data_IF_161468615449
#
_entry.id   IF_161468615449
#
_cell.length_a   1.000
_cell.length_b   1.000
_cell.length_c   1.000
_cell.angle_alpha   90.00
_cell.angle_beta   90.00
_cell.angle_gamma   90.00
#
_symmetry.space_group_name_H-M   'P 1'
#
loop_
_entity.id
_entity.type
_entity.pdbx_description
1 polymer ?
#
# COMPACT_ATOMS: atom_id res chain seq x y z
N UNK A 1 3.93 10.68 11.04
CA UNK A 1 4.25 11.58 9.86
C UNK A 1 5.80 11.85 10.20
N UNK A 2 6.50 11.90 9.60
CA UNK A 2 7.66 12.60 9.57
C UNK A 2 8.57 12.12 8.50
N UNK A 3 9.86 12.63 8.03
CA UNK A 3 11.38 12.01 7.41
C UNK A 3 12.03 10.53 8.49
N UNK A 4 12.48 9.78 7.53
CA UNK A 4 13.67 9.15 8.12
C UNK A 4 13.05 7.98 9.20
N UNK A 5 11.27 7.83 8.93
CA UNK A 5 10.86 6.71 10.41
C UNK A 5 11.49 5.51 9.85
N UNK A 6 11.78 4.82 10.87
CA UNK A 6 11.96 3.33 11.00
C UNK A 6 11.62 2.37 11.99
N UNK A 7 11.25 1.64 11.84
CA UNK A 7 9.98 -0.01 12.21
C UNK A 7 10.32 -1.06 12.27
N UNK A 8 11.45 -2.05 12.94
CA UNK A 8 12.26 -2.80 12.69
C UNK A 8 11.32 -3.87 14.31
N UNK A 9 11.05 -4.68 13.44
CA UNK A 9 11.02 -5.95 14.52
C UNK A 9 9.99 -5.80 15.36
N UNK A 10 8.84 -5.42 15.22
CA UNK A 10 7.25 -4.56 15.67
C UNK A 10 6.46 -5.87 15.27
N UNK A 11 5.42 -5.53 15.92
CA UNK A 11 3.94 -5.89 15.40
C UNK A 11 2.88 -5.09 15.93
N UNK A 12 2.04 -4.58 14.44
CA UNK A 12 1.25 -3.72 14.49
C UNK A 12 -0.26 -4.54 14.23
N UNK A 13 -1.13 -4.05 15.13
CA UNK A 13 -2.29 -4.60 15.19
C UNK A 13 -3.94 -3.95 15.08
N UNK A 14 -4.37 -3.88 13.92
CA UNK A 14 -5.74 -3.40 14.23
C UNK A 14 -6.66 -4.10 13.56
N UNK A 15 -7.99 -3.50 13.39
CA UNK A 15 -8.71 -4.27 12.23
C UNK A 15 -9.13 -3.30 11.23
N UNK A 16 -8.87 -1.98 11.43
CA UNK A 16 -9.57 -1.00 10.13
C UNK A 16 -8.20 0.47 10.62
N UNK A 17 -7.73 0.89 9.72
CA UNK A 17 -6.56 1.87 9.43
C UNK A 17 -5.55 1.89 10.54
N UNK A 18 -5.01 0.38 10.45
CA UNK A 18 -3.81 0.07 11.66
C UNK A 18 -2.77 0.81 11.68
N UNK A 19 -2.47 1.15 9.97
CA UNK A 19 -0.66 2.32 9.88
C UNK A 19 -1.42 3.24 8.72
N UNK A 20 -1.26 4.25 10.21
CA UNK A 20 -1.22 5.65 8.97
C UNK A 20 -0.08 6.20 8.58
N UNK A 21 0.11 6.38 7.44
CA UNK A 21 1.76 6.59 7.25
C UNK A 21 2.21 8.12 6.63
N UNK A 22 1.05 9.05 7.40
CA UNK A 22 0.58 10.17 6.63
C UNK A 22 1.54 10.84 5.77
N UNK A 23 1.38 12.20 5.36
CA UNK A 23 0.36 13.25 5.73
C UNK A 23 -1.23 13.10 5.27
N UNK A 24 -2.11 13.41 5.49
CA UNK A 24 -3.33 13.52 5.69
C UNK A 24 -3.42 14.18 4.02
N UNK A 25 -3.91 13.77 3.05
CA UNK A 25 -4.08 14.32 1.64
C UNK A 25 -4.47 15.62 1.99
N UNK A 26 -4.23 16.71 0.87
CA UNK A 26 -4.31 18.36 0.87
C UNK A 26 -5.73 18.68 0.55
N UNK A 27 -6.54 17.91 0.39
CA UNK A 27 -7.91 18.14 0.29
C UNK A 27 -8.57 16.90 1.01
N UNK A 28 -9.57 17.19 1.67
CA UNK A 28 -10.74 16.49 2.12
C UNK A 28 -11.72 16.18 1.25
N UNK A 29 -12.50 15.40 1.62
CA UNK A 29 -13.50 14.85 0.44
C UNK A 29 -14.92 15.54 1.41
N UNK A 30 -15.19 15.16 2.33
CA UNK A 30 -15.90 15.89 3.31
C UNK A 30 -16.09 16.89 4.01
N UNK A 31 -16.47 17.80 4.34
CA UNK A 31 -16.49 19.01 4.75
C UNK A 31 -15.93 19.09 6.41
N UNK A 32 -14.94 19.10 6.87
CA UNK A 32 -14.34 19.02 8.49
C UNK A 32 -13.82 17.41 8.31
N UNK A 33 -13.62 16.25 7.19
CA UNK A 33 -12.98 15.66 6.90
C UNK A 33 -11.16 15.68 8.16
N UNK A 34 -10.79 16.25 8.31
CA UNK A 34 -9.17 16.70 8.56
C UNK A 34 -9.48 16.96 10.10
N UNK A 35 -10.42 17.58 10.38
CA UNK A 35 -10.35 18.19 11.66
C UNK A 35 -9.66 17.44 12.68
N UNK A 36 -8.65 18.04 13.78
CA UNK A 36 -7.86 17.49 14.79
C UNK A 36 -6.49 18.38 14.44
N UNK A 37 -5.64 17.49 15.43
CA UNK A 37 -4.34 18.76 15.86
C UNK A 37 -3.24 18.77 14.91
N UNK A 38 -3.56 18.21 13.83
CA UNK A 38 -2.99 18.76 13.02
C UNK A 38 -3.22 18.57 11.56
N UNK A 39 -5.20 19.48 11.60
CA UNK A 39 -5.50 19.72 10.43
C UNK A 39 -4.71 20.47 9.53
N UNK A 40 -3.86 21.83 9.80
CA UNK A 40 -3.66 22.81 9.23
C UNK A 40 -2.24 22.67 9.50
N UNK A 41 -1.49 21.84 9.35
CA UNK A 41 0.10 21.02 9.98
C UNK A 41 0.30 21.08 8.30
N UNK A 42 1.70 21.51 7.86
CA UNK A 42 2.58 21.32 6.49
C UNK A 42 1.93 19.80 6.44
N UNK A 43 1.80 19.33 4.29
CA UNK A 43 1.64 18.33 4.77
C UNK A 43 3.40 18.29 3.82
N UNK A 44 4.14 17.56 4.70
CA UNK A 44 5.40 16.46 3.96
C UNK A 44 4.99 15.13 4.50
N UNK A 45 5.56 14.63 3.11
CA UNK A 45 5.57 13.40 2.85
C UNK A 45 6.69 12.88 2.97
N UNK A 46 7.24 12.31 3.75
CA UNK A 46 8.26 11.92 4.66
C UNK A 46 8.35 10.43 3.65
N UNK A 47 10.23 10.26 4.67
CA UNK A 47 10.18 8.38 3.77
C UNK A 47 10.01 7.83 5.49
N UNK A 48 9.77 6.51 5.40
CA UNK A 48 9.05 5.37 6.25
C UNK A 48 9.73 4.12 6.04
N UNK A 49 10.56 3.38 6.80
CA UNK A 49 11.24 2.44 6.18
C UNK A 49 11.09 0.92 7.45
N UNK A 50 10.03 -0.06 7.16
CA UNK A 50 9.64 -1.16 7.84
C UNK A 50 9.99 -2.02 7.67
N UNK A 51 10.96 -3.02 8.50
CA UNK A 51 11.12 -4.22 8.11
C UNK A 51 11.11 -5.19 8.99
N UNK A 52 11.29 -6.82 8.63
CA UNK A 52 11.12 -7.73 9.52
C UNK A 52 9.79 -7.49 10.63
N UNK A 53 8.41 -6.85 10.09
CA UNK A 53 7.29 -6.02 10.86
C UNK A 53 6.01 -6.84 10.72
N UNK A 54 5.26 -7.49 11.52
CA UNK A 54 3.70 -8.03 11.37
C UNK A 54 3.06 -7.20 11.24
N UNK A 55 2.41 -6.98 10.55
CA UNK A 55 0.89 -5.77 10.02
C UNK A 55 -0.13 -6.32 9.89
N UNK A 56 -1.71 -6.30 10.74
CA UNK A 56 -2.64 -6.98 10.25
C UNK A 56 -3.83 -5.96 10.59
N UNK A 57 -4.98 -6.06 9.53
CA UNK A 57 -6.14 -5.28 9.71
C UNK A 57 -7.12 -6.00 8.75
N UNK A 58 -8.22 -5.76 8.63
CA UNK A 58 -9.35 -6.01 7.64
C UNK A 58 -9.55 -5.00 6.53
N UNK A 59 -9.64 -3.80 6.78
CA UNK A 59 -9.84 -2.74 5.73
C UNK A 59 -9.05 -1.54 5.82
N UNK A 60 -8.16 -1.32 4.35
CA UNK A 60 -7.59 0.01 4.41
C UNK A 60 -6.05 -0.08 5.22
N UNK A 61 -5.32 -1.22 5.86
CA UNK A 61 -4.91 -1.43 7.30
C UNK A 61 -3.48 -0.93 7.18
N UNK A 62 -3.19 -0.37 5.77
CA UNK A 62 -2.15 0.20 5.59
C UNK A 62 -2.43 1.38 4.48
N UNK A 63 -2.67 2.91 5.02
CA UNK A 63 -2.62 4.18 4.50
C UNK A 63 -2.11 4.98 4.62
N UNK A 64 -2.51 6.29 3.69
CA UNK A 64 -1.81 7.33 3.83
C UNK A 64 -0.55 7.66 2.18
N UNK A 65 0.14 8.99 2.66
CA UNK A 65 0.59 9.32 1.48
C UNK A 65 2.03 9.36 1.82
N UNK A 66 2.99 8.95 2.78
CA UNK A 66 4.26 9.02 2.58
C UNK A 66 5.17 8.10 1.80
N UNK A 67 6.23 8.16 1.37
CA UNK A 67 7.18 6.98 0.75
C UNK A 67 7.24 6.15 1.83
N UNK A 68 6.67 4.93 1.57
CA UNK A 68 7.34 3.73 2.60
C UNK A 68 7.48 2.59 1.97
N UNK A 69 8.79 2.12 2.42
CA UNK A 69 9.13 0.92 1.76
C UNK A 69 9.31 -0.45 3.15
N UNK A 70 8.57 -1.25 2.46
CA UNK A 70 8.20 -2.37 3.48
C UNK A 70 9.21 -3.80 3.15
N UNK A 71 9.97 -4.43 4.28
CA UNK A 71 11.15 -5.15 3.61
C UNK A 71 10.99 -6.33 5.01
N UNK A 72 10.50 -7.79 4.25
CA UNK A 72 10.50 -8.96 5.31
C UNK A 72 9.45 -8.50 6.02
N UNK A 73 8.30 -7.84 5.42
CA UNK A 73 6.99 -8.06 6.63
C UNK A 73 6.55 -9.19 6.35
N UNK A 74 5.41 -9.26 7.12
CA UNK A 74 3.92 -10.25 7.44
C UNK A 74 3.07 -8.86 7.27
N UNK A 75 2.16 -9.13 6.38
CA UNK A 75 1.04 -8.87 6.25
C UNK A 75 -0.33 -9.72 6.29
N UNK A 76 -1.14 -9.58 7.59
CA UNK A 76 -2.29 -10.41 7.56
C UNK A 76 -3.17 -9.73 7.20
N UNK A 77 -4.22 -9.92 6.21
CA UNK A 77 -5.36 -9.48 6.08
C UNK A 77 -6.26 -10.71 6.77
N UNK A 78 -6.94 -9.89 7.89
CA UNK A 78 -8.03 -10.31 8.40
C UNK A 78 -9.81 -10.56 8.26
N UNK A 79 -10.06 -11.59 8.16
CA UNK A 79 -11.39 -12.22 7.57
C UNK A 79 -12.22 -11.09 7.98
N UNK A 80 -12.78 -10.46 9.01
CA UNK A 80 -13.33 -8.91 9.32
C UNK A 80 -13.01 -7.89 8.34
N UNK A 81 -14.37 -7.15 8.00
CA UNK A 81 -14.36 -6.14 7.21
C UNK A 81 -14.18 -5.94 5.51
N UNK A 82 -14.20 -6.77 4.93
CA UNK A 82 -14.29 -6.51 3.57
C UNK A 82 -13.04 -6.33 2.40
N UNK A 83 -11.87 -6.66 3.01
CA UNK A 83 -10.59 -7.02 2.59
C UNK A 83 -9.88 -5.88 1.73
N UNK A 84 -9.19 -4.85 2.66
CA UNK A 84 -7.90 -4.52 1.75
C UNK A 84 -6.91 -4.17 2.26
N UNK A 85 -5.72 -4.31 1.80
CA UNK A 85 -4.04 -4.52 2.56
C UNK A 85 -4.21 -3.05 2.37
N UNK A 86 -3.90 -2.05 1.22
CA UNK A 86 -3.18 -0.94 1.06
C UNK A 86 -4.70 0.10 0.56
N UNK A 87 -4.82 1.82 1.04
CA UNK A 87 -5.24 2.69 0.66
C UNK A 87 -4.38 3.75 0.38
N UNK A 88 -3.64 3.74 -0.61
CA UNK A 88 -2.44 4.78 -0.87
C UNK A 88 -3.68 6.04 -0.93
N UNK A 89 -2.17 7.24 -0.82
CA UNK A 89 -3.11 8.59 -0.82
C UNK A 89 -2.15 9.59 -1.49
N UNK A 90 -0.79 8.91 -2.25
CA UNK A 90 0.52 9.48 -2.88
C UNK A 90 -0.30 11.29 -3.77
N UNK A 91 0.47 12.19 -3.58
CA UNK A 91 -0.36 13.72 -3.90
C UNK A 91 0.43 13.38 -5.68
N UNK A 92 0.35 13.97 -6.34
CA UNK A 92 0.55 14.18 -7.78
C UNK A 92 2.01 14.56 -7.93
N UNK A 93 2.67 14.04 -8.44
CA UNK A 93 4.39 14.01 -8.90
C UNK A 93 5.75 13.22 -8.10
N UNK A 94 4.96 12.67 -6.70
CA UNK A 94 5.56 12.14 -5.82
C UNK A 94 5.73 10.88 -6.90
N UNK A 95 7.32 10.74 -6.46
CA UNK A 95 8.19 9.49 -7.27
C UNK A 95 7.66 8.54 -6.59
N UNK A 96 7.45 7.99 -5.49
CA UNK A 96 7.48 6.71 -4.83
C UNK A 96 6.13 6.76 -3.59
N UNK A 97 5.15 5.71 -3.78
CA UNK A 97 4.26 5.50 -2.80
C UNK A 97 5.03 4.49 -1.90
N UNK A 98 4.08 3.18 -1.65
CA UNK A 98 4.43 2.34 -0.59
C UNK A 98 5.21 0.98 -2.04
N UNK A 99 6.15 0.50 -1.41
CA UNK A 99 6.88 -0.46 -2.09
C UNK A 99 7.21 -1.87 -0.92
N UNK A 100 6.76 -2.43 -1.25
CA UNK A 100 6.87 -4.35 -0.91
C UNK A 100 7.82 -4.82 -1.45
N UNK A 101 8.61 -5.10 -0.35
CA UNK A 101 9.87 -6.46 -1.08
C UNK A 101 10.35 -7.57 -0.25
N UNK A 102 10.07 -8.65 -0.62
CA UNK A 102 9.95 -9.87 -0.09
C UNK A 102 9.20 -10.02 1.22
N UNK A 103 7.84 -9.59 0.84
CA UNK A 103 7.10 -9.74 1.73
C UNK A 103 6.03 -10.66 1.67
N UNK A 104 5.39 -10.97 2.78
CA UNK A 104 3.93 -12.12 2.34
C UNK A 104 3.32 -11.55 3.05
N UNK A 105 2.10 -11.68 1.84
CA UNK A 105 0.71 -11.37 2.14
C UNK A 105 -0.11 -12.98 2.72
N UNK A 106 -0.43 -12.48 3.73
CA UNK A 106 -1.03 -14.07 4.41
C UNK A 106 -3.05 -13.54 4.99
N UNK A 107 -3.91 -14.39 4.91
CA UNK A 107 -5.02 -14.26 5.15
C UNK A 107 -5.82 -15.68 5.37
N UNK A 108 -6.58 -15.72 6.12
CA UNK A 108 -7.69 -17.40 6.33
C UNK A 108 -8.52 -17.89 5.34
N UNK A 109 -9.28 -16.51 4.85
CA UNK A 109 -10.11 -17.16 3.85
C UNK A 109 -9.87 -16.94 2.05
N UNK A 110 -10.40 -17.69 1.89
CA UNK A 110 -9.68 -17.67 -0.13
C UNK A 110 -10.90 -16.52 -0.82
N UNK A 111 -9.97 -15.33 -1.57
CA UNK A 111 -11.01 -14.65 -2.07
C UNK A 111 -11.67 -13.96 -1.63
N UNK A 112 -10.74 -13.15 -0.42
CA UNK A 112 -11.89 -11.95 0.32
C UNK A 112 -11.22 -10.73 0.66
N UNK A 113 -9.97 -10.76 0.13
CA UNK A 113 -8.80 -9.36 -0.11
C UNK A 113 -8.68 -8.81 -1.48
N UNK A 114 -7.89 -7.56 -1.19
CA UNK A 114 -7.47 -7.20 -2.58
C UNK A 114 -6.00 -6.65 -1.88
N UNK A 115 -4.94 -6.03 -2.61
CA UNK A 115 -3.98 -5.80 -2.26
C UNK A 115 -4.12 -4.64 -2.05
N UNK A 116 -4.81 -3.79 -3.14
CA UNK A 116 -5.29 -2.28 -2.60
C UNK A 116 -6.53 -1.63 -3.26
N UNK A 117 -6.83 -0.31 -2.95
CA UNK A 117 -7.19 0.56 -3.32
C UNK A 117 -6.63 2.17 -3.64
N UNK A 118 -7.32 3.02 -4.57
CA UNK A 118 -6.64 4.06 -4.35
C UNK A 118 -7.58 4.62 -3.45
N UNK A 119 -6.87 5.79 -2.52
CA UNK A 119 -7.69 6.56 -1.32
C UNK A 119 -7.83 7.82 -2.26
N UNK A 120 -7.07 8.11 -3.32
CA UNK A 120 -6.40 9.18 -4.19
C UNK A 120 -6.08 8.93 -5.47
N UNK A 121 -6.11 10.02 -6.23
CA UNK A 121 -6.15 9.24 -7.77
C UNK A 121 -4.57 8.93 -8.58
N UNK A 122 -3.61 9.64 -7.64
CA UNK A 122 -2.32 9.52 -7.83
C UNK A 122 -1.58 8.35 -6.61
N UNK A 123 -2.51 7.40 -6.37
CA UNK A 123 -1.96 6.27 -5.46
C UNK A 123 -0.82 5.53 -6.52
N UNK A 124 0.47 5.39 -5.40
CA UNK A 124 1.14 4.31 -5.67
C UNK A 124 1.52 2.98 -5.20
N UNK A 125 1.44 1.50 -5.36
CA UNK A 125 2.15 0.80 -4.21
C UNK A 125 2.61 0.01 -5.76
N UNK A 126 4.01 -0.86 -5.38
CA UNK A 126 4.68 -1.52 -5.76
C UNK A 126 4.98 -2.77 -4.76
N UNK A 127 4.59 -3.98 -5.56
CA UNK A 127 4.80 -5.12 -4.36
C UNK A 127 5.98 -5.88 -5.31
N UNK A 128 7.35 -6.41 -4.93
CA UNK A 128 7.90 -7.08 -5.77
C UNK A 128 8.68 -8.29 -4.80
N UNK A 129 8.77 -9.93 -5.41
CA UNK A 129 9.39 -10.27 -4.72
C UNK A 129 8.60 -10.99 -3.66
N UNK A 130 7.30 -10.52 -3.89
CA UNK A 130 6.91 -11.24 -1.93
C UNK A 130 5.81 -12.62 -2.45
N UNK A 131 5.55 -13.16 -1.50
CA UNK A 131 4.19 -14.37 -1.61
C UNK A 131 2.87 -13.40 -1.12
N UNK A 132 2.28 -13.93 -2.37
CA UNK A 132 0.68 -13.46 -2.36
C UNK A 132 -0.16 -14.44 -1.80
N UNK A 133 -0.79 -15.38 -0.71
CA UNK A 133 -1.79 -15.68 -0.24
C UNK A 133 -2.92 -16.23 -1.12
N UNK A 134 -3.71 -17.39 -1.25
CA UNK A 134 -5.09 -17.67 -2.00
C UNK A 134 -6.31 -16.21 -1.42
N UNK A 135 -5.85 -16.05 -0.05
CA UNK A 135 -6.81 -14.65 0.27
C UNK A 135 -7.16 -13.66 -0.89
N UNK A 136 -5.97 -13.29 -1.41
CA UNK A 136 -6.46 -12.34 -2.30
C UNK A 136 -7.01 -12.31 -3.62
N UNK A 137 -8.09 -11.57 -4.13
CA UNK A 137 -8.93 -11.93 -5.23
C UNK A 137 -7.86 -11.75 -6.33
N UNK A 138 -8.73 -12.51 -7.30
CA UNK A 138 -7.91 -12.71 -8.73
C UNK A 138 -7.40 -11.41 -9.40
N UNK A 139 -8.18 -10.71 -9.32
CA UNK A 139 -8.03 -8.97 -9.73
C UNK A 139 -7.36 -8.36 -9.13
N UNK A 140 -6.83 -8.85 -7.80
CA UNK A 140 -5.55 -8.44 -6.79
C UNK A 140 -6.28 -6.99 -6.79
N UNK A 141 -6.59 -6.18 -7.62
CA UNK A 141 -6.95 -4.64 -7.03
C UNK A 141 -7.75 -4.16 -7.62
N UNK A 142 -8.60 -3.09 -6.63
CA UNK A 142 -9.56 -2.58 -6.90
C UNK A 142 -9.38 -1.22 -7.25
N UNK A 143 -10.45 -0.41 -7.78
CA UNK A 143 -10.77 0.84 -8.33
C UNK A 143 -11.05 1.87 -7.63
N UNK A 144 -11.88 1.05 -6.46
CA UNK A 144 -12.64 2.19 -5.49
C UNK A 144 -14.40 2.74 -6.46
N UNK A 145 -14.49 2.16 -8.05
CA UNK A 145 -15.23 2.98 -8.61
C UNK A 145 -14.89 4.06 -9.02
N UNK A 146 -13.63 4.53 -8.63
CA UNK A 146 -12.52 5.56 -9.38
C UNK A 146 -12.26 5.65 -10.99
N UNK A 147 -12.90 5.09 -12.19
CA UNK A 147 -12.43 4.87 -13.18
C UNK A 147 -11.86 6.05 -14.10
N UNK A 148 -12.05 7.29 -13.85
CA UNK A 148 -10.96 7.95 -14.26
C UNK A 148 -9.61 8.41 -13.38
N UNK A 149 -9.18 7.24 -12.17
CA UNK A 149 -8.39 7.05 -11.82
C UNK A 149 -7.10 6.01 -12.39
N UNK A 150 -7.58 5.37 -13.55
CA UNK A 150 -6.91 4.18 -14.00
C UNK A 150 -5.83 4.94 -14.75
N UNK A 151 -5.51 6.23 -15.16
CA UNK A 151 -4.52 6.89 -15.93
C UNK A 151 -3.72 7.33 -14.84
N UNK A 152 -3.83 7.28 -13.68
CA UNK A 152 -2.92 8.30 -12.72
C UNK A 152 -2.81 7.40 -11.91
N UNK A 153 -3.15 6.35 -11.05
CA UNK A 153 -2.34 5.61 -10.39
C UNK A 153 -1.64 4.69 -10.64
N UNK A 154 -0.95 4.20 -9.65
CA UNK A 154 0.41 2.91 -10.13
C UNK A 154 0.50 1.98 -9.36
N UNK A 155 0.03 0.71 -9.53
CA UNK A 155 -0.71 -0.21 -8.81
C UNK A 155 0.61 -1.48 -9.91
N UNK A 156 1.79 -2.02 -9.34
CA UNK A 156 2.47 -2.54 -10.30
C UNK A 156 2.68 -4.06 -8.98
N UNK A 157 3.30 -4.80 -9.73
CA UNK A 157 3.82 -6.67 -9.52
C UNK A 157 5.13 -6.39 -10.07
N UNK A 158 6.23 -7.44 -9.99
CA UNK A 158 6.88 -7.83 -9.63
C UNK A 158 7.69 -9.25 -9.32
N UNK A 159 7.78 -10.29 -10.17
CA UNK A 159 7.82 -11.35 -9.67
C UNK A 159 7.03 -12.17 -8.47
N UNK A 160 6.01 -11.51 -8.02
CA UNK A 160 5.24 -12.04 -7.03
C UNK A 160 5.03 -13.52 -7.16
N UNK A 161 5.32 -14.56 -6.47
CA UNK A 161 4.61 -15.82 -6.22
C UNK A 161 3.74 -16.22 -5.01
N UNK A 162 2.69 -17.42 -5.27
CA UNK A 162 2.20 -17.90 -4.51
C UNK A 162 0.90 -18.12 -5.23
N UNK A 163 -0.38 -18.60 -4.56
CA UNK A 163 -1.96 -18.86 -5.21
C UNK A 163 -2.67 -17.17 -5.25
N UNK A 164 -2.44 -16.73 -4.55
CA UNK A 164 -2.96 -15.25 -4.88
C UNK A 164 -1.84 -14.56 -6.34
N UNK A 165 -0.95 -14.59 -6.56
CA UNK A 165 -0.19 -14.12 -7.14
C UNK A 165 -0.62 -14.30 -9.09
N UNK A 166 -1.19 -15.06 -8.76
CA UNK A 166 -1.22 -16.33 -10.17
C UNK A 166 -2.78 -15.33 -10.99
N UNK A 167 -3.33 -14.73 -10.56
CA UNK A 167 -4.27 -14.66 -10.91
C UNK A 167 -4.42 -13.00 -12.44
N UNK A 168 -5.19 -12.33 -12.39
CA UNK A 168 -6.30 -11.71 -13.77
C UNK A 168 -6.05 -10.33 -13.68
N UNK A 169 -4.79 -9.44 -13.52
CA UNK A 169 -5.08 -8.59 -12.50
C UNK A 169 -5.35 -7.33 -13.96
N UNK A 170 -6.01 -6.66 -13.57
CA UNK A 170 -6.96 -4.85 -14.53
C UNK A 170 -5.99 -4.34 -15.32
N UNK A 171 -6.68 -3.88 -16.54
CA UNK A 171 -5.62 -4.05 -17.54
C UNK A 171 -4.79 -2.35 -17.26
N UNK A 172 -5.10 -1.73 -16.27
CA UNK A 172 -4.93 -0.91 -15.52
C UNK A 172 -3.93 -0.57 -14.65
N UNK A 173 -3.14 -1.91 -14.16
CA UNK A 173 -2.51 -2.33 -13.46
C UNK A 173 -0.90 -2.76 -14.41
N UNK A 174 0.08 -2.34 -13.82
CA UNK A 174 1.43 -2.63 -13.79
C UNK A 174 2.19 -4.22 -13.85
N UNK A 175 2.81 -4.85 -14.67
CA UNK A 175 3.57 -5.88 -14.97
C UNK A 175 4.95 -5.48 -14.66
N UNK A 176 5.95 -5.16 -14.17
CA UNK A 176 7.47 -4.46 -14.19
C UNK A 176 7.95 -5.49 -14.97
N UNK A 177 9.49 -4.75 -15.54
CA UNK A 177 10.41 -5.33 -16.30
C UNK A 177 11.20 -5.56 -15.46
N UNK A 178 12.80 -6.54 -15.47
CA UNK A 178 13.31 -6.45 -14.29
C UNK A 178 14.50 -4.96 -14.33
N UNK A 179 14.61 -4.82 -15.39
CA UNK A 179 15.19 -2.93 -15.68
C UNK A 179 14.41 -1.92 -14.44
N UNK A 180 12.76 -1.81 -14.64
CA UNK A 180 11.79 -0.81 -14.30
C UNK A 180 12.10 -1.42 -12.84
N UNK A 181 12.03 -2.83 -12.39
CA UNK A 181 12.35 -3.11 -10.90
C UNK A 181 13.18 -2.52 -10.27
N UNK A 182 14.79 -2.47 -10.87
CA UNK A 182 15.50 -1.96 -9.90
C UNK A 182 15.45 -0.94 -9.97
N UNK A 183 14.68 0.01 -10.19
CA UNK A 183 14.07 1.65 -9.45
C UNK A 183 13.53 1.47 -8.29
N UNK A 184 13.04 0.20 -7.70
CA UNK A 184 12.18 0.19 -6.42
C UNK A 184 13.74 -1.04 -5.60
N UNK A 185 14.71 -0.80 -5.75
CA UNK A 185 15.54 -1.22 -4.27
C UNK A 185 15.36 0.11 -3.54
N UNK A 186 15.73 -0.57 -2.24
CA UNK A 186 16.39 0.09 -1.14
C UNK A 186 16.63 1.49 -1.00
N UNK A 187 18.16 1.40 -2.06
CA UNK A 187 18.96 2.45 -2.29
C UNK A 187 18.60 3.33 -3.10
N UNK A 188 17.78 3.14 -3.87
CA UNK A 188 16.64 4.09 -5.25
C UNK A 188 16.42 4.85 -4.64
N UNK A 189 15.63 4.82 -3.21
CA UNK A 189 14.56 4.87 -2.66
C UNK A 189 15.14 6.17 -1.68
N UNK A 190 15.91 5.44 -1.10
CA UNK A 190 16.56 6.14 0.23
C UNK A 190 18.02 6.98 -0.11
N UNK A 191 18.83 6.64 -1.22
CA UNK A 191 19.74 7.55 -1.61
C UNK A 191 19.68 9.42 -2.22
#
# INVERSE_FOLDING_TARGET
EGEGIRVENCRLIGSQDTLFTGPLPEKEKEPGGFRGPKEFAPRINGRQYYKNTYICGGVDFIFGSATAYFENCTLESLPEGGGYVTAGSSPKGQTYGYIFNHCRFIGSEPNTCYLGRPWREYAKVVILNSEIGDHIKPEGWHDWGKIDAHDTVYFAEYKNYGPGAAGARPSWTHTLTDTEAENYTYASVFN
#
